data_IF_904241768980
#
_entry.id   IF_904241768980
#
_cell.length_a   1.000
_cell.length_b   1.000
_cell.length_c   1.000
_cell.angle_alpha   90.00
_cell.angle_beta   90.00
_cell.angle_gamma   90.00
#
_symmetry.space_group_name_H-M   'P 1'
#
loop_
_entity.id
_entity.type
_entity.pdbx_description
1 polymer ?
#
# COMPACT_ATOMS: atom_id res chain seq x y z
N UNK A 1 14.20 -10.69 14.37
CA UNK A 1 13.04 -10.77 13.61
C UNK A 1 13.92 -12.26 12.38
N UNK A 2 13.83 -13.49 12.76
CA UNK A 2 14.18 -14.66 11.79
C UNK A 2 13.86 -14.21 10.11
N UNK A 3 15.23 -14.75 9.47
CA UNK A 3 14.83 -15.18 7.89
C UNK A 3 13.75 -15.29 7.29
N UNK A 4 13.37 -16.06 7.97
CA UNK A 4 11.46 -16.87 7.92
C UNK A 4 10.63 -16.09 8.12
N UNK A 5 10.51 -15.62 8.96
CA UNK A 5 9.17 -14.58 9.26
C UNK A 5 9.40 -13.57 8.23
N UNK A 6 10.71 -13.02 7.64
CA UNK A 6 10.81 -11.74 6.54
C UNK A 6 9.95 -12.71 5.43
N UNK A 7 10.56 -13.71 5.33
CA UNK A 7 9.53 -14.64 3.79
C UNK A 7 8.11 -14.03 3.69
N UNK A 8 7.92 -14.94 5.59
CA UNK A 8 6.18 -15.06 5.29
C UNK A 8 5.94 -13.82 5.03
N UNK A 9 6.35 -12.85 5.54
CA UNK A 9 5.68 -11.26 5.87
C UNK A 9 5.65 -10.80 4.35
N UNK A 10 6.84 -11.03 3.62
CA UNK A 10 6.89 -10.84 2.05
C UNK A 10 5.70 -11.68 1.27
N UNK A 11 5.43 -12.81 1.58
CA UNK A 11 4.11 -13.70 1.11
C UNK A 11 2.93 -13.30 1.35
N UNK A 12 2.94 -13.03 2.75
CA UNK A 12 1.59 -12.54 3.38
C UNK A 12 1.39 -10.88 2.49
N UNK A 13 2.18 -10.25 2.37
CA UNK A 13 1.86 -8.85 1.66
C UNK A 13 1.48 -9.12 0.19
N UNK A 14 2.39 -10.00 -0.39
CA UNK A 14 1.78 -10.12 -1.83
C UNK A 14 0.15 -11.26 -1.79
N UNK A 15 0.00 -11.84 -1.04
CA UNK A 15 -1.21 -12.30 -0.88
C UNK A 15 -2.47 -11.09 -0.75
N UNK A 16 -2.14 -10.46 0.59
CA UNK A 16 -2.75 -9.06 1.17
C UNK A 16 -3.07 -8.18 -0.47
N UNK A 17 -2.20 -7.85 -1.06
CA UNK A 17 -2.17 -7.14 -2.10
C UNK A 17 -3.11 -8.09 -3.34
N UNK A 18 -2.95 -8.99 -3.97
CA UNK A 18 -3.43 -9.72 -4.97
C UNK A 18 -5.09 -9.15 -4.06
N UNK A 19 -5.26 -10.02 -3.21
CA UNK A 19 -6.62 -10.55 -2.77
C UNK A 19 -7.58 -8.96 -2.45
N UNK A 20 -7.17 -8.10 -2.30
CA UNK A 20 -7.44 -6.72 -2.27
C UNK A 20 -7.25 -5.76 -3.46
N UNK A 21 -6.78 -6.33 -4.28
CA UNK A 21 -6.81 -5.55 -5.51
C UNK A 21 -7.83 -5.11 -5.77
N UNK A 22 -8.76 -6.25 -5.91
CA UNK A 22 -9.80 -5.88 -7.19
C UNK A 22 -10.93 -5.06 -6.35
N UNK A 23 -10.50 -5.02 -4.78
CA UNK A 23 -11.58 -3.99 -3.94
C UNK A 23 -11.28 -2.91 -3.91
N UNK A 24 -10.23 -2.60 -4.22
CA UNK A 24 -9.22 -1.15 -4.37
C UNK A 24 -9.50 -0.43 -5.88
N UNK A 25 -9.47 -1.56 -6.54
CA UNK A 25 -9.53 -1.14 -8.36
C UNK A 25 -11.23 -1.01 -8.50
N UNK A 26 -11.96 -1.19 -8.17
CA UNK A 26 -13.37 -1.22 -8.00
C UNK A 26 -14.07 0.09 -7.22
N UNK A 27 -13.11 0.29 -5.61
CA UNK A 27 -13.48 1.19 -5.42
C UNK A 27 -12.87 2.48 -5.89
N UNK A 28 -11.78 2.79 -6.51
CA UNK A 28 -11.23 3.48 -7.61
C UNK A 28 -11.99 4.11 -8.51
N UNK A 29 -13.03 2.84 -9.50
CA UNK A 29 -13.40 3.52 -10.37
C UNK A 29 -14.79 3.77 -10.03
N UNK A 30 -15.37 3.54 -9.56
CA UNK A 30 -16.48 4.02 -8.75
C UNK A 30 -16.70 5.50 -8.00
N UNK A 31 -15.58 6.02 -7.62
CA UNK A 31 -15.47 7.02 -7.42
C UNK A 31 -14.53 7.98 -8.19
N UNK A 32 -13.83 7.76 -8.88
CA UNK A 32 -13.05 8.40 -9.63
C UNK A 32 -13.15 8.28 -11.41
N UNK A 33 -13.77 7.35 -11.50
CA UNK A 33 -14.11 6.90 -12.82
C UNK A 33 -13.00 5.65 -13.29
N UNK A 34 -13.19 5.31 -14.84
CA UNK A 34 -12.47 4.27 -15.51
C UNK A 34 -10.88 5.08 -15.70
N UNK A 35 -9.71 4.13 -14.98
CA UNK A 35 -8.64 4.61 -15.06
C UNK A 35 -8.01 4.36 -16.00
N UNK A 36 -8.41 4.01 -17.22
CA UNK A 36 -7.92 4.31 -18.67
C UNK A 36 -9.05 4.08 -19.57
N UNK A 37 -8.71 5.16 -20.43
CA UNK A 37 -9.86 5.28 -21.49
C UNK A 37 -9.62 4.67 -23.27
N UNK A 38 -8.18 4.28 -23.37
CA UNK A 38 -7.42 4.47 -24.45
C UNK A 38 -7.52 3.31 -25.09
N UNK A 39 -7.17 2.71 -26.49
CA UNK A 39 -7.07 1.79 -27.12
C UNK A 39 -6.30 0.60 -26.25
N UNK A 40 -5.33 1.01 -25.79
CA UNK A 40 -4.09 -0.32 -25.10
C UNK A 40 -4.72 -0.41 -23.88
N UNK A 41 -5.60 0.10 -23.41
CA UNK A 41 -6.63 -0.34 -22.31
C UNK A 41 -6.73 -1.49 -22.24
N UNK A 42 -6.18 -2.61 -21.10
CA UNK A 42 -6.16 -3.69 -20.53
C UNK A 42 -7.79 -4.31 -20.34
N UNK A 43 -8.07 -5.31 -20.34
CA UNK A 43 -9.36 -5.91 -19.90
C UNK A 43 -10.11 -5.11 -18.73
N UNK A 44 -9.21 -5.10 -17.76
CA UNK A 44 -9.54 -4.59 -16.75
C UNK A 44 -8.74 -3.75 -16.04
N UNK A 45 -8.56 -2.32 -16.65
CA UNK A 45 -8.32 -1.07 -16.13
C UNK A 45 -8.21 -0.74 -14.60
N UNK A 46 -9.30 -0.97 -13.75
CA UNK A 46 -9.57 -1.18 -12.20
C UNK A 46 -8.37 -1.94 -11.67
N UNK A 47 -7.91 -2.91 -12.27
CA UNK A 47 -6.69 -3.84 -11.33
C UNK A 47 -5.23 -3.20 -11.36
N UNK A 48 -5.34 -2.42 -12.14
CA UNK A 48 -3.33 -1.77 -12.34
C UNK A 48 -3.77 -0.43 -11.39
N UNK A 49 -4.70 0.31 -10.84
CA UNK A 49 -4.85 1.27 -9.97
C UNK A 49 -5.13 0.68 -8.47
N UNK A 50 -5.97 -0.47 -8.75
CA UNK A 50 -6.00 -1.44 -7.51
C UNK A 50 -4.74 -2.08 -7.00
N UNK A 51 -3.85 -2.20 -8.30
CA UNK A 51 -2.95 -2.76 -7.38
C UNK A 51 -1.95 -2.06 -6.74
N UNK A 52 -1.63 -0.61 -7.18
CA UNK A 52 -0.88 0.47 -7.05
C UNK A 52 -1.24 0.88 -5.33
N UNK A 53 -2.84 1.37 -4.98
CA UNK A 53 -3.55 1.31 -4.21
C UNK A 53 -3.10 0.25 -3.03
N UNK A 54 -3.58 -0.85 -3.20
CA UNK A 54 -3.13 -2.16 -2.55
C UNK A 54 -1.25 -2.05 -2.07
N UNK A 55 -0.67 -1.90 -3.40
CA UNK A 55 0.59 -1.99 -2.25
C UNK A 55 0.65 -0.77 -1.92
N UNK A 56 0.78 0.36 -2.14
CA UNK A 56 1.02 1.75 -1.35
C UNK A 56 0.38 1.23 0.31
N UNK A 57 -0.89 0.81 0.42
CA UNK A 57 -1.46 0.32 1.79
C UNK A 57 0.07 -0.76 2.08
N UNK A 58 -0.78 -1.41 2.03
CA UNK A 58 0.07 -2.98 2.86
C UNK A 58 1.84 -2.60 2.96
N UNK A 59 2.23 -2.19 1.99
CA UNK A 59 3.22 -1.76 1.94
C UNK A 59 4.01 -1.16 3.22
N UNK A 60 2.71 -0.14 3.49
CA UNK A 60 3.11 0.84 4.23
C UNK A 60 3.29 0.73 5.77
N UNK A 61 1.66 -0.09 5.40
CA UNK A 61 1.57 -1.06 7.17
C UNK A 61 2.33 -1.39 7.49
N UNK A 62 2.83 -2.98 7.08
CA UNK A 62 3.45 -3.88 7.02
C UNK A 62 5.45 -3.36 7.86
N UNK A 63 5.24 -2.65 6.69
CA UNK A 63 6.82 -1.83 6.91
C UNK A 63 6.76 -1.37 8.23
N UNK A 64 5.75 -0.65 8.37
CA UNK A 64 5.50 0.35 10.00
C UNK A 64 5.60 -0.50 10.57
N UNK A 65 4.76 -1.20 11.14
CA UNK A 65 4.27 -2.04 12.26
C UNK A 65 5.52 -3.42 12.18
N UNK A 66 6.48 -3.68 11.16
CA UNK A 66 7.74 -4.45 11.15
C UNK A 66 8.75 -3.97 11.07
N UNK A 67 8.71 -3.02 10.51
CA UNK A 67 9.89 -2.50 9.96
C UNK A 67 10.18 -1.81 11.04
N UNK A 68 11.63 -2.12 11.20
CA UNK A 68 12.64 -0.84 12.41
C UNK A 68 13.34 0.07 11.45
N UNK A 69 13.69 1.51 12.17
CA UNK A 69 14.24 2.52 11.46
C UNK A 69 14.73 2.55 10.22
N UNK A 70 15.71 1.36 10.05
CA UNK A 70 16.68 1.51 9.17
C UNK A 70 15.93 0.75 7.60
N UNK A 71 14.38 0.40 8.07
CA UNK A 71 13.51 -0.29 6.82
C UNK A 71 12.23 1.12 5.88
N UNK A 72 12.28 1.96 7.06
CA UNK A 72 11.60 3.15 6.22
C UNK A 72 12.50 4.01 5.08
N UNK A 73 13.96 3.62 4.84
CA UNK A 73 14.40 4.25 3.72
C UNK A 73 14.20 3.17 2.40
N UNK A 74 13.82 1.89 2.98
CA UNK A 74 12.98 1.10 1.55
C UNK A 74 11.76 1.20 0.98
N UNK A 75 11.15 1.77 1.97
CA UNK A 75 9.47 1.77 2.12
C UNK A 75 9.47 3.33 1.26
N UNK A 76 10.73 4.50 1.11
CA UNK A 76 10.68 5.99 0.77
C UNK A 76 11.13 5.91 -0.74
N UNK A 77 11.82 4.53 -1.30
CA UNK A 77 12.40 4.09 -2.28
C UNK A 77 11.53 3.52 -2.74
N UNK A 78 10.78 2.75 -2.45
CA UNK A 78 9.77 2.02 -2.97
C UNK A 78 7.97 2.57 -3.49
N UNK A 79 8.18 3.79 -2.53
CA UNK A 79 6.74 4.66 -2.83
C UNK A 79 7.33 5.35 -3.50
N UNK A 80 8.64 6.05 -3.68
CA UNK A 80 9.21 7.19 -4.73
C UNK A 80 8.83 6.81 -5.96
N UNK A 81 9.36 5.41 -6.19
CA UNK A 81 9.57 4.96 -7.50
C UNK A 81 8.12 4.68 -7.92
N UNK A 82 6.72 4.65 -7.37
CA UNK A 82 5.92 4.48 -7.70
C UNK A 82 5.03 6.00 -7.66
N UNK A 83 5.36 6.48 -6.99
CA UNK A 83 4.90 8.10 -7.37
C UNK A 83 5.70 8.60 -8.33
N UNK A 84 6.74 8.08 -8.61
CA UNK A 84 7.51 8.83 -9.57
C UNK A 84 7.08 8.21 -11.26
N UNK A 85 6.18 6.85 -11.37
CA UNK A 85 5.48 6.82 -12.33
C UNK A 85 4.25 7.05 -12.33
N UNK A 86 3.60 7.21 -11.26
CA UNK A 86 2.36 8.40 -11.44
C UNK A 86 2.46 9.61 -12.37
N UNK A 87 3.43 10.10 -11.74
CA UNK A 87 4.21 11.56 -12.35
C UNK A 87 4.41 11.51 -13.84
N UNK A 88 5.24 10.57 -13.92
CA UNK A 88 5.33 10.44 -15.61
C UNK A 88 3.75 10.01 -16.59
N UNK A 89 2.98 9.51 -15.75
CA UNK A 89 2.04 9.10 -16.82
C UNK A 89 0.68 10.23 -16.76
N UNK A 90 1.83 11.23 -16.00
CA UNK A 90 0.83 12.22 -15.69
C UNK A 90 -0.73 12.32 -15.10
N UNK A 91 -0.73 11.08 -13.94
CA UNK A 91 -1.82 10.47 -13.43
C UNK A 91 -1.65 11.32 -12.07
N UNK A 92 -2.29 12.48 -12.15
CA UNK A 92 -2.23 13.40 -10.80
C UNK A 92 -3.45 13.50 -9.83
N UNK A 93 -4.03 12.49 -10.14
CA UNK A 93 -5.13 11.70 -9.60
C UNK A 93 -4.50 10.62 -8.63
N UNK A 94 -3.94 9.71 -9.35
CA UNK A 94 -3.69 8.58 -8.96
C UNK A 94 -2.57 8.64 -7.83
N UNK A 95 -1.75 9.69 -8.30
CA UNK A 95 -0.86 10.18 -7.08
C UNK A 95 -0.99 10.52 -5.92
N UNK A 96 -2.40 11.74 -5.54
CA UNK A 96 -2.78 12.14 -4.79
C UNK A 96 -3.76 10.88 -3.63
N UNK A 97 -4.37 10.05 -4.45
CA UNK A 97 -5.01 8.97 -3.73
C UNK A 97 -3.97 8.25 -2.99
N UNK A 98 -2.71 7.75 -4.41
CA UNK A 98 -2.00 6.76 -3.49
C UNK A 98 -0.72 7.25 -2.87
N UNK A 99 -0.67 8.66 -2.62
CA UNK A 99 -0.01 9.02 -1.27
C UNK A 99 -0.50 9.26 -0.04
N UNK A 100 -2.34 9.76 0.21
CA UNK A 100 -3.25 9.76 1.13
C UNK A 100 -3.54 8.18 1.69
N UNK A 101 -3.43 7.17 0.90
CA UNK A 101 -3.44 5.67 1.00
C UNK A 101 -2.23 5.03 1.79
N UNK A 102 -0.97 5.95 1.35
CA UNK A 102 0.37 5.40 1.71
C UNK A 102 0.52 5.82 3.60
N UNK A 103 -0.33 7.02 3.40
CA UNK A 103 -0.68 7.70 4.54
C UNK A 103 -1.25 7.37 5.52
N UNK A 104 -2.82 6.88 5.45
CA UNK A 104 -3.83 6.21 5.76
C UNK A 104 -2.91 4.65 6.27
N UNK A 105 -2.27 3.74 5.54
CA UNK A 105 -1.44 2.85 6.11
C UNK A 105 -0.62 2.96 7.04
N UNK A 106 0.40 4.00 7.17
CA UNK A 106 0.80 4.30 8.03
C UNK A 106 0.67 5.06 9.61
N UNK A 107 -0.70 5.28 9.62
CA UNK A 107 -1.13 5.61 10.56
C UNK A 107 -2.26 4.57 11.40
N UNK A 108 -2.89 3.58 10.29
CA UNK A 108 -3.37 2.78 10.71
C UNK A 108 -1.99 1.71 11.97
N UNK A 109 -0.86 1.57 11.01
CA UNK A 109 -0.06 0.65 11.51
C UNK A 109 0.57 1.53 12.61
N UNK A 110 0.33 3.01 13.36
CA UNK A 110 0.82 3.65 14.48
C UNK A 110 -0.32 3.29 15.28
N UNK A 111 -1.52 3.28 14.85
CA UNK A 111 -2.86 3.41 16.02
C UNK A 111 -2.46 1.59 16.76
N UNK A 112 -2.43 1.09 15.66
CA UNK A 112 -1.95 -0.52 15.93
C UNK A 112 -0.83 -0.93 16.84
N UNK A 113 0.53 0.25 17.08
CA UNK A 113 1.65 -0.06 17.86
C UNK A 113 1.34 0.50 18.73
N UNK A 114 0.38 1.55 19.09
CA UNK A 114 -0.06 2.67 20.48
C UNK A 114 -0.78 1.70 21.47
N UNK A 115 -1.98 0.88 20.26
CA UNK A 115 -2.76 -0.36 21.07
C UNK A 115 -1.98 -1.23 22.10
N UNK A 116 -1.49 -1.95 21.13
CA UNK A 116 -0.21 -2.80 21.34
C UNK A 116 0.87 -2.62 22.78
N UNK A 117 0.71 -1.51 22.12
CA UNK A 117 1.74 -0.96 23.62
C UNK A 117 1.12 -0.56 24.62
N UNK A 118 0.29 -0.32 25.04
CA UNK A 118 -1.08 0.01 25.72
C UNK A 118 -1.39 -1.12 26.51
N UNK A 119 -1.79 -2.48 25.83
CA UNK A 119 -2.16 -3.94 26.21
C UNK A 119 -0.77 -4.22 26.79
N UNK A 120 0.31 -4.54 26.25
CA UNK A 120 1.58 -5.18 27.09
C UNK A 120 2.22 -4.48 28.62
N UNK A 121 1.85 -3.13 28.14
CA UNK A 121 2.10 -2.41 30.12
C UNK A 121 0.88 -2.56 30.41
N UNK A 122 -0.39 -2.98 30.65
CA UNK A 122 -0.82 -3.51 31.89
C UNK A 122 -1.21 -4.69 31.63
N UNK A 123 -0.23 -5.60 31.08
CA UNK A 123 -0.10 -7.21 31.43
C UNK A 123 1.30 -7.33 32.16
N UNK A 124 2.33 -6.50 32.59
CA UNK A 124 3.40 -6.34 33.37
C UNK A 124 2.81 -5.58 34.59
#
# INVERSE_FOLDING_TARGET
MTKQNKILLCVLIIILIIIFTPIFGGMYEKFFGPACTSFLCPAHPEYFEGFFVSYMFFVSLIITLFGGIKKYKILLISLGILLAVDLFLGAWEGLIINLGIAIAGWLLAQGGLLVYRKLNKQAR
#
